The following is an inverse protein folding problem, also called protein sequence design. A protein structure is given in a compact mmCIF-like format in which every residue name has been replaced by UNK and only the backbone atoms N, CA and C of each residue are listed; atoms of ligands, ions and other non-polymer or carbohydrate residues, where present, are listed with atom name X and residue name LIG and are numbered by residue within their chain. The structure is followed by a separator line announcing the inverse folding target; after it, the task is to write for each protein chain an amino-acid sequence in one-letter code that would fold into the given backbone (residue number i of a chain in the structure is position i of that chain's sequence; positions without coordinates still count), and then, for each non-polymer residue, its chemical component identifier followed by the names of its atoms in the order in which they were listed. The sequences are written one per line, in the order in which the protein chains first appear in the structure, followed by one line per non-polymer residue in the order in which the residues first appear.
data_IF_883274769626
#
_entry.id   IF_883274769626
#
_cell.length_a   1.000
_cell.length_b   1.000
_cell.length_c   1.000
_cell.angle_alpha   90.00
_cell.angle_beta   90.00
_cell.angle_gamma   90.00
#
_symmetry.space_group_name_H-M   'P 1'
#
loop_
_entity.id
_entity.type
_entity.pdbx_description
1 polymer ?
#
# COMPACT_ATOMS: atom_id res chain seq x y z
N UNK A 1 11.06 10.40 12.19
CA UNK A 1 11.34 9.17 11.53
C UNK A 1 10.76 8.48 12.70
N UNK A 2 11.25 8.80 14.09
CA UNK A 2 10.91 7.42 14.98
C UNK A 2 9.19 7.23 15.54
N UNK A 3 8.52 8.21 15.16
CA UNK A 3 7.11 8.40 15.29
C UNK A 3 6.64 7.25 14.20
N UNK A 4 6.49 7.10 13.15
CA UNK A 4 6.15 6.38 11.95
C UNK A 4 6.52 4.76 12.62
N UNK A 5 7.77 4.76 13.22
CA UNK A 5 8.38 3.04 13.32
C UNK A 5 7.54 2.16 14.21
N UNK A 6 6.89 3.17 15.42
CA UNK A 6 6.50 3.40 16.28
C UNK A 6 4.83 2.60 16.13
N UNK A 7 4.23 3.05 14.66
CA UNK A 7 3.29 2.40 14.24
C UNK A 7 3.52 0.74 13.71
N UNK A 8 4.56 0.36 13.15
CA UNK A 8 4.51 -1.23 12.62
C UNK A 8 4.25 -2.14 14.13
N UNK A 9 5.20 -1.47 15.05
CA UNK A 9 5.80 -2.55 15.95
C UNK A 9 4.94 -2.55 17.02
N UNK A 10 3.82 -2.68 16.77
CA UNK A 10 2.75 -3.48 18.17
C UNK A 10 3.28 -4.34 19.13
N UNK A 11 3.49 -4.17 20.07
CA UNK A 11 3.89 -5.29 21.58
C UNK A 11 2.73 -5.86 21.07
N UNK A 12 3.73 -7.36 20.71
CA UNK A 12 3.22 -8.38 21.19
C UNK A 12 3.73 -9.19 22.25
N UNK A 13 2.28 -8.56 23.47
CA UNK A 13 2.22 -9.04 24.47
C UNK A 13 0.68 -10.03 24.33
N UNK A 14 1.38 -11.59 24.81
CA UNK A 14 0.40 -12.56 25.35
C UNK A 14 -0.60 -11.90 26.32
N UNK A 15 -2.08 -11.48 26.08
CA UNK A 15 -2.74 -10.93 26.94
C UNK A 15 -4.00 -11.56 25.72
N UNK A 16 -4.86 -12.19 26.90
CA UNK A 16 -6.15 -12.38 26.68
C UNK A 16 -7.04 -11.37 25.94
N UNK A 17 -7.50 -12.12 24.49
CA UNK A 17 -8.28 -10.90 23.53
C UNK A 17 -9.27 -9.90 24.25
N UNK A 18 -9.49 -8.80 25.10
CA UNK A 18 -10.59 -8.43 25.33
C UNK A 18 -11.58 -7.60 24.04
N UNK A 19 -12.64 -7.51 24.20
CA UNK A 19 -13.49 -7.33 23.22
C UNK A 19 -13.08 -5.90 22.30
N UNK A 20 -12.33 -5.39 22.79
CA UNK A 20 -12.19 -4.05 21.70
C UNK A 20 -11.38 -4.61 21.22
N UNK A 21 -10.60 -5.68 21.14
CA UNK A 21 -9.56 -6.61 19.69
C UNK A 21 -10.74 -6.95 18.48
N UNK A 22 -11.59 -7.39 18.81
CA UNK A 22 -12.54 -7.70 17.68
C UNK A 22 -12.75 -6.99 17.26
N UNK A 23 -12.93 -5.32 17.33
CA UNK A 23 -13.18 -4.42 16.19
C UNK A 23 -12.19 -3.92 15.51
N UNK A 24 -10.93 -4.13 16.04
CA UNK A 24 -9.43 -3.80 15.09
C UNK A 24 -9.40 -5.11 14.00
N UNK A 25 -9.53 -6.28 14.20
CA UNK A 25 -9.49 -7.00 12.97
C UNK A 25 -10.58 -7.21 11.77
N UNK A 26 -11.96 -6.45 12.71
CA UNK A 26 -13.18 -6.35 11.54
C UNK A 26 -12.69 -4.77 10.55
N UNK A 27 -11.76 -4.07 11.41
CA UNK A 27 -11.74 -2.53 10.43
C UNK A 27 -10.79 -3.23 9.66
N UNK A 28 -9.65 -3.85 10.00
CA UNK A 28 -7.92 -4.41 8.50
C UNK A 28 -9.02 -5.44 7.55
N UNK A 29 -10.59 -6.51 8.22
CA UNK A 29 -10.68 -6.97 7.39
C UNK A 29 -11.93 -6.42 6.17
N UNK A 30 -12.83 -5.36 6.73
CA UNK A 30 -13.41 -4.13 6.00
C UNK A 30 -12.62 -3.39 5.05
N UNK A 31 -11.48 -2.77 5.15
CA UNK A 31 -10.67 -2.31 4.52
C UNK A 31 -10.13 -3.14 3.68
N UNK A 32 -9.18 -4.51 3.98
CA UNK A 32 -8.55 -5.61 3.08
C UNK A 32 -9.70 -5.89 2.20
N UNK A 33 -11.26 -5.77 2.08
CA UNK A 33 -12.01 -6.08 1.18
C UNK A 33 -12.37 -5.26 0.32
N UNK A 34 -12.53 -4.10 0.78
CA UNK A 34 -12.76 -3.02 -0.30
C UNK A 34 -11.56 -2.52 -1.05
N UNK A 35 -10.10 -2.95 -0.56
CA UNK A 35 -8.82 -2.39 -0.96
C UNK A 35 -8.31 -3.96 -2.12
N UNK A 36 -8.76 -5.23 -1.76
CA UNK A 36 -8.51 -6.02 -2.65
C UNK A 36 -9.54 -5.95 -3.92
N UNK A 37 -10.83 -5.55 -3.82
CA UNK A 37 -11.38 -5.10 -4.97
C UNK A 37 -11.06 -3.97 -5.76
N UNK A 38 -10.90 -3.06 -4.96
CA UNK A 38 -10.21 -2.11 -5.92
C UNK A 38 -8.92 -2.17 -6.67
N UNK A 39 -8.08 -3.10 -5.93
CA UNK A 39 -6.85 -3.44 -6.99
C UNK A 39 -6.87 -4.35 -8.32
N UNK A 40 -8.40 -5.57 -7.67
CA UNK A 40 -8.77 -6.60 -8.95
C UNK A 40 -9.15 -5.24 -9.84
N UNK A 41 -9.95 -4.93 -9.53
CA UNK A 41 -11.06 -4.20 -10.74
C UNK A 41 -9.89 -2.47 -11.48
N UNK A 42 -8.98 -2.05 -10.52
CA UNK A 42 -8.26 -1.20 -11.63
C UNK A 42 -6.92 -1.66 -11.98
N UNK A 43 -6.34 -2.64 -11.31
CA UNK A 43 -5.18 -3.90 -12.15
C UNK A 43 -5.90 -3.89 -13.29
N UNK A 44 -7.23 -4.61 -13.58
CA UNK A 44 -7.63 -5.01 -14.41
C UNK A 44 -7.85 -4.31 -15.60
N UNK A 45 -8.65 -3.02 -15.49
CA UNK A 45 -8.95 -1.88 -15.69
C UNK A 45 -7.34 -1.04 -16.77
N UNK A 46 -5.89 -0.90 -16.05
CA UNK A 46 -5.10 -0.36 -16.43
C UNK A 46 -4.81 -1.47 -17.44
N UNK A 47 -4.34 -2.97 -17.23
CA UNK A 47 -4.02 -3.38 -18.29
C UNK A 47 -4.68 -3.65 -19.31
N UNK A 48 -5.96 -3.75 -19.89
CA UNK A 48 -6.55 -4.00 -20.57
C UNK A 48 -6.50 -2.48 -21.41
N UNK A 49 -6.25 -1.19 -20.83
CA UNK A 49 -6.09 -0.26 -21.78
C UNK A 49 -4.49 0.06 -21.73
N UNK A 50 -3.45 -0.18 -21.51
CA UNK A 50 -1.95 0.27 -21.54
C UNK A 50 -1.35 -1.16 -22.24
N UNK A 51 -1.89 -2.17 -22.23
CA UNK A 51 -1.43 -3.56 -22.56
C UNK A 51 -0.87 -4.04 -21.10
N UNK A 52 0.08 -5.48 -22.20
CA UNK A 52 0.53 -6.59 -20.74
C UNK A 52 2.23 -6.80 -20.99
N UNK A 53 3.25 -6.09 -21.72
CA UNK A 53 4.69 -6.03 -21.89
C UNK A 53 5.52 -5.63 -20.42
N UNK A 54 4.68 -3.94 -20.66
CA UNK A 54 5.44 -3.84 -18.81
C UNK A 54 3.97 -3.52 -17.82
N UNK A 55 4.04 -4.61 -16.87
CA UNK A 55 3.04 -4.25 -15.87
C UNK A 55 2.72 -3.03 -15.13
N UNK A 56 1.90 -2.50 -16.16
CA UNK A 56 1.61 -0.91 -16.01
C UNK A 56 -0.05 -0.86 -14.42
N UNK A 57 -0.04 -2.32 -14.25
CA UNK A 57 -1.73 -2.11 -13.84
C UNK A 57 -1.03 -2.09 -12.39
N UNK A 58 0.25 -3.44 -12.14
CA UNK A 58 0.40 -3.75 -10.55
C UNK A 58 1.63 -2.25 -10.21
N UNK A 59 2.32 -1.85 -11.46
CA UNK A 59 3.20 -0.32 -10.83
C UNK A 59 2.28 0.74 -10.33
N UNK A 60 0.91 1.21 -11.25
CA UNK A 60 0.48 2.13 -10.95
C UNK A 60 -0.40 1.80 -9.57
N UNK A 61 -0.74 0.39 -9.30
CA UNK A 61 -1.42 0.57 -8.14
C UNK A 61 -0.84 0.75 -6.55
N UNK A 62 0.96 0.12 -6.58
CA UNK A 62 2.19 0.41 -6.10
C UNK A 62 2.67 1.89 -5.71
N UNK A 63 2.57 2.73 -6.77
CA UNK A 63 3.20 3.85 -7.09
C UNK A 63 1.61 4.92 -5.99
N UNK A 64 0.53 4.61 -6.53
CA UNK A 64 -0.83 5.31 -5.70
C UNK A 64 -0.67 4.71 -4.55
N UNK A 65 -0.63 3.44 -3.98
CA UNK A 65 -0.97 3.10 -2.67
C UNK A 65 0.48 3.67 -1.87
N UNK A 66 1.49 3.73 -2.66
CA UNK A 66 2.73 4.50 -2.08
C UNK A 66 2.84 5.65 -1.89
N UNK A 67 2.12 6.15 -2.11
CA UNK A 67 1.53 7.87 -1.62
C UNK A 67 0.14 7.93 -0.96
N UNK A 68 -0.92 7.15 -1.07
CA UNK A 68 -1.79 7.06 -0.12
C UNK A 68 -1.39 6.82 1.56
N UNK A 69 -0.04 5.83 1.62
CA UNK A 69 0.51 5.42 2.59
C UNK A 69 1.12 6.94 3.82
N UNK A 70 1.87 7.24 2.63
CA UNK A 70 2.60 8.43 2.84
C UNK A 70 1.65 9.63 3.78
N UNK A 71 0.52 9.86 2.82
CA UNK A 71 -0.25 10.96 3.44
C UNK A 71 -0.96 10.89 4.05
N UNK A 72 -1.88 9.38 4.54
CA UNK A 72 -2.51 9.24 5.43
C UNK A 72 -2.22 8.99 6.81
N UNK A 73 -1.01 8.54 7.06
CA UNK A 73 -0.31 8.00 8.03
C UNK A 73 0.44 9.29 8.67
N UNK A 74 0.28 10.58 7.90
CA UNK A 74 1.38 11.85 8.27
C UNK A 74 -0.36 12.28 8.70
N UNK A 75 -1.10 12.04 8.35
CA UNK A 75 -2.12 12.53 8.46
C UNK A 75 -3.01 12.30 9.90
N UNK A 76 -3.00 11.11 9.84
CA UNK A 76 -3.27 10.13 11.59
C UNK A 76 -1.97 10.65 12.20
N UNK A 77 -0.91 10.65 12.45
CA UNK A 77 0.24 11.27 12.93
C UNK A 77 0.34 12.81 14.09
N UNK A 78 -0.23 13.27 13.16
CA UNK A 78 -0.59 14.80 12.94
C UNK A 78 -2.27 15.33 13.86
N UNK A 79 -2.80 14.91 13.47
CA UNK A 79 -4.23 14.81 13.50
C UNK A 79 -4.72 14.18 15.33
N UNK A 80 -4.73 14.47 16.24
CA UNK A 80 -4.45 14.20 17.51
C UNK A 80 -6.10 13.16 17.70
N UNK A 81 -7.26 13.98 17.55
CA UNK A 81 -8.55 14.11 17.84
C UNK A 81 -8.81 12.52 16.43
N UNK A 82 -8.49 12.28 15.95
CA UNK A 82 -8.83 10.95 14.75
C UNK A 82 -8.98 10.13 16.21
N UNK A 83 -9.91 9.04 15.79
CA UNK A 83 -9.99 7.82 16.45
C UNK A 83 -8.77 7.04 16.10
N UNK A 84 -8.29 6.41 16.66
CA UNK A 84 -6.93 5.28 16.29
C UNK A 84 -7.04 4.36 15.67
N UNK A 85 -8.68 4.21 15.46
CA UNK A 85 -9.05 2.74 14.82
C UNK A 85 -9.13 3.24 13.04
N UNK A 86 -8.91 4.46 12.75
CA UNK A 86 -8.77 4.66 11.42
C UNK A 86 -7.46 3.87 10.47
N UNK A 87 -6.62 3.83 11.27
CA UNK A 87 -5.06 3.28 11.27
C UNK A 87 -5.26 1.69 10.94
N UNK A 88 -6.94 0.79 11.27
CA UNK A 88 -6.86 -0.33 10.94
C UNK A 88 -7.78 -0.19 9.76
N UNK A 89 -8.12 0.29 9.49
CA UNK A 89 -9.61 0.54 8.48
C UNK A 89 -8.81 1.04 7.08
N UNK A 90 -7.54 2.28 7.14
CA UNK A 90 -7.19 2.50 5.75
C UNK A 90 -5.86 2.22 6.03
N UNK A 91 -4.62 2.30 6.25
CA UNK A 91 -3.78 2.11 5.82
C UNK A 91 -3.03 0.66 6.00
N UNK A 92 -3.37 -0.03 6.87
CA UNK A 92 -3.29 -1.61 7.81
C UNK A 92 -4.94 -2.34 6.62
N UNK A 93 -5.78 -2.18 6.63
CA UNK A 93 -6.37 -2.99 5.86
C UNK A 93 -6.86 -2.62 4.23
N UNK A 94 -7.05 -0.86 4.00
CA UNK A 94 -7.29 -0.84 2.67
C UNK A 94 -5.88 -0.91 1.90
N UNK A 95 -4.86 0.07 2.65
CA UNK A 95 -3.90 -0.62 1.76
C UNK A 95 -2.97 -1.02 1.81
N UNK A 96 -2.83 -1.91 2.64
CA UNK A 96 -2.25 -3.21 2.65
C UNK A 96 -3.06 -3.88 1.51
N UNK A 97 -4.02 -4.18 1.31
CA UNK A 97 -4.53 -5.05 0.60
C UNK A 97 -4.78 -4.50 -0.81
N UNK A 98 -4.65 -3.23 -1.19
CA UNK A 98 -4.53 -2.89 -2.09
C UNK A 98 -2.97 -3.04 -3.23
N UNK A 99 -2.42 -2.91 -2.03
CA UNK A 99 -0.86 -3.08 -2.97
C UNK A 99 -0.43 -4.28 -2.84
N UNK A 100 0.52 -4.74 -3.71
CA UNK A 100 1.17 -5.56 -4.08
C UNK A 100 2.63 -5.96 -4.43
N UNK A 101 2.99 -7.20 -3.65
CA UNK A 101 4.43 -7.11 -3.56
C UNK A 101 4.84 -8.37 -4.89
N UNK A 102 3.81 -8.94 -4.06
CA UNK A 102 3.62 -10.47 -4.91
C UNK A 102 3.91 -10.48 -6.03
N UNK A 103 2.88 -9.71 -6.50
CA UNK A 103 2.55 -9.85 -8.14
C UNK A 103 3.07 -8.92 -8.47
N UNK A 104 4.22 -7.99 -8.04
CA UNK A 104 5.04 -7.42 -8.35
C UNK A 104 6.66 -8.45 -9.27
N UNK A 105 6.87 -8.98 -7.60
CA UNK A 105 8.09 -10.02 -8.23
C UNK A 105 7.68 -11.21 -9.28
N UNK A 106 6.26 -11.63 -9.24
CA UNK A 106 5.45 -13.08 -10.34
C UNK A 106 5.72 -12.11 -11.47
N UNK A 107 5.55 -11.18 -11.73
CA UNK A 107 5.35 -10.44 -13.23
C UNK A 107 6.59 -9.97 -13.50
N UNK A 108 7.87 -9.41 -12.78
CA UNK A 108 9.66 -9.18 -12.74
C UNK A 108 9.80 -10.39 -13.32
N UNK A 109 9.70 -11.30 -12.51
CA UNK A 109 10.05 -13.19 -13.07
C UNK A 109 9.25 -13.09 -14.52
N UNK A 110 8.36 -13.39 -14.82
CA UNK A 110 7.68 -13.78 -16.24
C UNK A 110 8.53 -13.27 -17.05
N UNK A 111 8.91 -11.75 -16.91
CA UNK A 111 9.46 -10.93 -18.29
C UNK A 111 10.86 -11.53 -17.77
N UNK A 112 11.60 -11.87 -17.42
CA UNK A 112 12.87 -12.60 -17.73
C UNK A 112 12.96 -14.31 -18.04
N UNK A 113 11.86 -14.54 -17.55
CA UNK A 113 11.53 -16.09 -18.45
C UNK A 113 11.34 -15.90 -19.76
N UNK A 114 10.35 -14.64 -19.83
CA UNK A 114 10.16 -14.47 -21.89
C UNK A 114 11.27 -13.88 -22.88
N UNK A 115 12.32 -13.43 -21.35
CA UNK A 115 13.60 -12.96 -22.47
C UNK A 115 13.89 -11.56 -22.52
N UNK A 116 12.53 -10.54 -21.64
CA UNK A 116 12.20 -9.07 -21.52
C UNK A 116 13.44 -8.73 -20.74
N UNK A 117 14.66 -8.86 -20.85
CA UNK A 117 15.83 -8.54 -19.57
C UNK A 117 15.36 -6.94 -19.27
N UNK A 118 14.93 -5.86 -20.25
CA UNK A 118 15.03 -4.81 -20.03
C UNK A 118 13.78 -4.46 -18.97
N UNK A 119 12.82 -4.69 -19.71
CA UNK A 119 11.39 -4.58 -18.86
C UNK A 119 11.48 -5.29 -17.89
N UNK A 120 12.14 -6.61 -17.54
CA UNK A 120 12.17 -6.60 -15.73
C UNK A 120 13.05 -5.67 -15.14
N UNK A 121 14.34 -5.28 -15.86
CA UNK A 121 14.86 -3.98 -15.15
C UNK A 121 14.06 -3.08 -14.49
N UNK A 122 13.62 -2.53 -15.68
CA UNK A 122 12.38 -1.03 -15.65
C UNK A 122 11.51 -1.37 -14.82
N UNK A 123 10.96 -2.70 -14.72
CA UNK A 123 10.14 -2.53 -13.43
C UNK A 123 10.34 -2.98 -11.98
N UNK A 124 11.26 -3.08 -11.63
CA UNK A 124 12.12 -3.40 -10.60
C UNK A 124 12.66 -1.32 -10.25
N UNK A 125 13.61 -1.01 -11.29
CA UNK A 125 14.14 0.35 -11.06
C UNK A 125 12.81 1.34 -10.39
N UNK A 126 12.43 1.45 -11.38
CA UNK A 126 10.94 2.18 -11.74
C UNK A 126 9.92 1.85 -10.24
N UNK A 127 9.57 0.42 -9.90
CA UNK A 127 8.74 0.69 -8.90
C UNK A 127 9.16 1.11 -7.73
N UNK A 128 10.64 0.69 -7.63
CA UNK A 128 11.81 1.38 -6.49
C UNK A 128 11.79 3.26 -6.36
N UNK A 129 12.20 3.04 -7.08
CA UNK A 129 12.08 4.75 -7.39
C UNK A 129 11.51 5.66 -7.24
N UNK A 130 9.99 5.69 -8.24
CA UNK A 130 8.91 6.10 -8.21
C UNK A 130 7.92 5.78 -7.04
N UNK A 131 8.18 4.61 -6.39
CA UNK A 131 7.13 4.36 -5.50
C UNK A 131 7.44 4.88 -4.15
N UNK A 132 9.35 5.04 -3.94
CA UNK A 132 9.82 6.15 -2.86
C UNK A 132 9.46 7.21 -3.27
N UNK A 133 9.66 7.67 -4.06
CA UNK A 133 9.04 9.67 -4.55
C UNK A 133 7.42 9.41 -4.28
N UNK A 134 6.98 8.41 -4.13
CA UNK A 134 5.33 8.46 -4.35
C UNK A 134 4.81 8.69 -2.29
N UNK A 135 5.99 7.88 -1.82
CA UNK A 135 5.80 7.91 -0.56
C UNK A 135 6.08 9.92 -0.19
N UNK A 136 7.18 9.93 -0.39
CA UNK A 136 7.82 11.22 -0.02
C UNK A 136 6.61 12.42 -0.49
N UNK A 137 6.14 12.44 -1.37
CA UNK A 137 5.28 13.48 -1.89
C UNK A 137 3.87 13.60 -1.28
N UNK A 138 3.60 12.03 -0.87
CA UNK A 138 2.34 11.75 -0.02
C UNK A 138 2.45 12.13 1.28
N UNK A 139 4.09 12.16 2.23
CA UNK A 139 4.24 12.75 3.37
C UNK A 139 4.08 14.65 3.09
N UNK A 140 4.72 15.16 2.11
CA UNK A 140 4.80 16.92 2.18
C UNK A 140 3.39 16.91 2.28
N UNK A 141 2.54 16.23 1.05
CA UNK A 141 1.44 16.80 1.43
C UNK A 141 0.41 16.40 2.33
N UNK A 142 0.85 15.52 2.74
CA UNK A 142 -0.17 15.34 4.29
C UNK A 142 0.39 16.45 5.83
N UNK A 143 1.79 16.62 5.04
CA UNK A 143 2.16 18.11 6.79
C UNK A 143 1.38 19.54 6.02
N UNK A 144 1.31 19.33 4.33
CA UNK A 144 0.71 20.83 4.41
C UNK A 144 -0.96 21.09 4.13
N UNK A 145 -1.18 19.92 4.64
CA UNK A 145 -2.84 19.87 4.82
C UNK A 145 -3.17 20.14 6.42
N UNK A 146 -2.47 19.18 7.29
CA UNK A 146 -2.39 19.15 8.64
C UNK A 146 -1.94 20.15 9.23
#
# INVERSE_FOLDING_TARGET
MEAVARYFVGHCSSRKIPVGHMNKYLMVGIGGFIGAIARFWLGGYISNRMGTRFPYGTFIINCTGSFLIGFILTLLAERTHWSPNWRYLIPIGFIGAYTTFSTFEYETFRNIQDGELLVAGLNVGLSVVVGFVSVWLGVITGRTIS
#
